data_IF_747281125185
#
_entry.id   IF_747281125185
#
_cell.length_a   1.000
_cell.length_b   1.000
_cell.length_c   1.000
_cell.angle_alpha   90.00
_cell.angle_beta   90.00
_cell.angle_gamma   90.00
#
_symmetry.space_group_name_H-M   'P 1'
#
loop_
_entity.id
_entity.type
_entity.pdbx_description
1 polymer ?
#
# COMPACT_ATOMS: atom_id res chain seq x y z
N UNK A 1 -2.75 11.82 -26.40
CA UNK A 1 -3.33 12.02 -24.93
C UNK A 1 -1.64 12.20 -24.18
N UNK A 2 -1.69 13.68 -24.34
CA UNK A 2 -0.69 14.20 -23.09
C UNK A 2 -1.03 13.67 -21.38
N UNK A 3 -0.33 12.69 -20.99
CA UNK A 3 0.02 12.34 -19.65
C UNK A 3 0.96 13.43 -19.15
N UNK A 4 0.49 14.57 -18.54
CA UNK A 4 1.11 15.65 -17.88
C UNK A 4 2.15 15.22 -17.07
N UNK A 5 3.29 15.85 -16.96
CA UNK A 5 4.66 15.18 -15.95
C UNK A 5 3.91 14.44 -15.13
N UNK A 6 4.68 12.96 -15.04
CA UNK A 6 4.55 12.01 -13.92
C UNK A 6 5.07 12.79 -12.66
N UNK A 7 4.16 12.68 -12.05
CA UNK A 7 4.51 13.15 -10.40
C UNK A 7 4.65 11.96 -9.72
N UNK A 8 6.06 11.75 -9.22
CA UNK A 8 6.88 10.50 -8.57
C UNK A 8 6.01 10.25 -6.94
N UNK A 9 5.96 11.56 -6.76
CA UNK A 9 6.22 12.00 -5.40
C UNK A 9 4.49 13.28 -4.97
N UNK A 10 4.03 13.19 -3.73
CA UNK A 10 2.94 13.93 -4.06
C UNK A 10 3.31 14.11 -1.89
N UNK A 11 3.34 15.44 -1.88
CA UNK A 11 3.37 16.04 -0.65
C UNK A 11 2.58 17.06 0.02
N UNK A 12 2.13 16.78 1.03
CA UNK A 12 1.40 17.75 1.98
C UNK A 12 1.89 18.09 3.33
N UNK A 13 1.29 18.82 4.26
CA UNK A 13 1.83 19.51 5.16
C UNK A 13 2.15 18.36 6.27
N UNK A 14 1.57 16.63 6.15
CA UNK A 14 1.81 15.85 7.26
C UNK A 14 2.18 14.77 6.23
N UNK A 15 2.18 14.62 5.15
CA UNK A 15 2.03 13.45 4.26
C UNK A 15 2.91 13.41 3.08
N UNK A 16 3.81 12.18 2.88
CA UNK A 16 4.20 12.14 1.34
C UNK A 16 3.76 10.86 0.79
N UNK A 17 3.26 11.03 0.10
CA UNK A 17 2.79 9.85 -0.97
C UNK A 17 3.68 9.36 -2.07
N UNK A 18 4.57 8.39 -1.98
CA UNK A 18 5.37 8.03 -3.44
C UNK A 18 5.17 6.55 -3.68
N UNK A 19 6.04 6.00 -5.03
CA UNK A 19 5.75 4.52 -5.20
C UNK A 19 6.09 3.53 -4.31
N UNK A 20 5.63 2.57 -4.22
CA UNK A 20 5.61 1.51 -3.52
C UNK A 20 7.13 1.17 -3.17
N UNK A 21 7.87 0.97 -2.05
CA UNK A 21 9.19 -0.18 -2.40
C UNK A 21 9.38 -1.11 -1.71
N UNK A 22 10.33 -2.39 -2.01
CA UNK A 22 10.40 -3.50 -1.61
C UNK A 22 10.47 -3.33 -0.04
N UNK A 23 11.57 -1.86 0.84
CA UNK A 23 10.91 -2.20 2.21
C UNK A 23 9.72 -1.66 2.93
N UNK A 24 8.79 -1.23 1.99
CA UNK A 24 7.49 -0.95 2.50
C UNK A 24 6.56 -2.18 3.01
N UNK A 25 6.94 -2.85 2.29
CA UNK A 25 6.37 -4.74 2.90
C UNK A 25 6.13 -5.10 3.62
N UNK A 26 6.68 -4.76 4.87
CA UNK A 26 6.94 -4.98 6.60
C UNK A 26 6.01 -4.24 7.00
N UNK A 27 5.61 -3.07 6.49
CA UNK A 27 4.92 -2.12 7.30
C UNK A 27 3.41 -2.31 6.31
N UNK A 28 3.08 -2.17 5.79
CA UNK A 28 2.26 -2.39 4.79
C UNK A 28 1.52 -3.54 4.85
N UNK A 29 2.54 -4.81 5.36
CA UNK A 29 1.52 -6.22 5.79
C UNK A 29 0.88 -5.78 7.31
N UNK A 30 1.65 -5.07 7.93
CA UNK A 30 1.61 -4.96 9.46
C UNK A 30 -0.09 -4.31 9.39
N UNK A 31 0.24 -3.06 8.48
CA UNK A 31 -1.41 -2.06 8.32
C UNK A 31 -2.49 -2.94 7.73
N UNK A 32 -2.18 -3.22 6.64
CA UNK A 32 -3.21 -3.68 5.94
C UNK A 32 -3.58 -5.74 5.48
N UNK A 33 -2.38 -6.12 5.40
CA UNK A 33 -2.33 -7.70 5.05
C UNK A 33 -2.92 -8.36 6.52
N UNK A 34 -2.78 -7.89 7.56
CA UNK A 34 -2.63 -8.38 9.09
C UNK A 34 -3.93 -8.13 9.59
N UNK A 35 -4.84 -7.04 9.13
CA UNK A 35 -5.51 -6.64 9.90
C UNK A 35 -6.98 -6.70 9.11
N UNK A 36 -7.81 -8.06 9.80
CA UNK A 36 -9.07 -8.68 9.37
C UNK A 36 -10.37 -7.54 9.43
N UNK A 37 -10.28 -6.34 9.79
CA UNK A 37 -11.15 -5.26 9.42
C UNK A 37 -11.11 -4.64 8.58
N UNK A 38 -10.02 -4.34 8.42
CA UNK A 38 -9.21 -3.64 6.81
C UNK A 38 -9.35 -4.72 5.89
N UNK A 39 -9.41 -5.72 5.71
CA UNK A 39 -8.93 -7.21 5.00
C UNK A 39 -10.75 -7.35 4.61
N UNK A 40 -11.68 -6.95 5.26
CA UNK A 40 -12.99 -7.35 5.02
C UNK A 40 -13.53 -7.24 3.83
N UNK A 41 -12.89 -5.32 3.48
CA UNK A 41 -12.72 -4.36 2.35
C UNK A 41 -12.02 -4.67 0.89
N UNK A 42 -11.29 -5.55 1.13
CA UNK A 42 -10.12 -6.49 -0.14
C UNK A 42 -10.62 -7.78 -0.61
N UNK A 43 -9.92 -7.98 -1.62
CA UNK A 43 -9.89 -9.40 -2.41
C UNK A 43 -9.36 -10.25 -1.27
N UNK A 44 -10.53 -11.36 -1.60
CA UNK A 44 -9.77 -12.38 -0.37
C UNK A 44 -10.25 -12.48 1.05
N UNK A 45 -10.94 -11.19 1.42
CA UNK A 45 -11.88 -10.98 3.02
C UNK A 45 -11.31 -11.55 4.12
N UNK A 46 -9.49 -12.24 4.64
CA UNK A 46 -9.27 -12.55 5.22
C UNK A 46 -7.93 -12.14 5.29
N UNK A 47 -7.12 -12.37 6.17
CA UNK A 47 -5.32 -11.73 7.03
C UNK A 47 -4.70 -12.70 5.87
N UNK A 48 -3.78 -12.05 5.67
CA UNK A 48 -2.55 -13.11 4.28
C UNK A 48 -1.35 -12.66 5.13
N UNK A 49 -0.68 -14.20 5.31
CA UNK A 49 0.21 -14.11 5.75
C UNK A 49 1.34 -13.31 4.41
N UNK A 50 2.48 -12.70 5.51
CA UNK A 50 3.48 -11.86 4.52
C UNK A 50 4.12 -12.79 3.61
N UNK A 51 4.15 -14.03 2.97
CA UNK A 51 4.61 -15.20 1.92
C UNK A 51 4.02 -14.65 1.17
N UNK A 52 2.98 -14.49 0.74
CA UNK A 52 1.94 -14.46 -0.23
C UNK A 52 1.81 -12.94 -0.41
N UNK A 53 2.12 -11.82 0.21
CA UNK A 53 2.12 -10.29 0.08
C UNK A 53 3.14 -9.76 -1.19
N UNK A 54 3.71 -10.92 -1.99
CA UNK A 54 4.32 -10.64 -2.85
C UNK A 54 3.46 -10.76 -4.32
#
# INVERSE_FOLDING_TARGET
MDMGPSVTQLTTERLLLRHFRADDLAAYHTAIYDDPEVMRYLPGGAPRPIERAS
#
